data_IF_667700469606
#
_entry.id   IF_667700469606
#
_cell.length_a   1.000
_cell.length_b   1.000
_cell.length_c   1.000
_cell.angle_alpha   90.00
_cell.angle_beta   90.00
_cell.angle_gamma   90.00
#
_symmetry.space_group_name_H-M   'P 1'
#
loop_
_entity.id
_entity.type
_entity.pdbx_description
1 polymer ?
#
# COMPACT_ATOMS: atom_id res chain seq x y z
N UNK A 1 4.07 -13.60 -4.00
CA UNK A 1 4.27 -13.04 -2.53
C UNK A 1 5.83 -13.49 -1.90
N UNK A 2 5.96 -13.11 -0.78
CA UNK A 2 7.41 -13.53 -0.23
C UNK A 2 7.31 -14.95 0.24
N UNK A 3 8.43 -15.63 -0.11
CA UNK A 3 8.36 -16.93 0.38
C UNK A 3 8.11 -17.28 1.78
N UNK A 4 8.86 -16.67 2.83
CA UNK A 4 8.61 -16.32 4.27
C UNK A 4 6.97 -15.52 4.47
N UNK A 5 6.86 -14.25 4.11
CA UNK A 5 4.98 -13.87 4.23
C UNK A 5 4.66 -15.15 3.56
N UNK A 6 4.57 -15.97 2.68
CA UNK A 6 3.62 -17.11 2.11
C UNK A 6 3.26 -17.92 3.53
N UNK A 7 4.70 -18.06 3.97
CA UNK A 7 4.54 -19.11 5.69
C UNK A 7 3.77 -18.86 6.57
N UNK A 8 4.31 -17.24 6.86
CA UNK A 8 3.82 -16.95 7.51
C UNK A 8 1.88 -16.59 7.75
N UNK A 9 1.21 -16.40 6.65
CA UNK A 9 0.35 -16.35 6.35
C UNK A 9 -0.68 -17.92 6.38
N UNK A 10 -0.04 -18.80 6.23
CA UNK A 10 -0.88 -20.25 6.07
C UNK A 10 -0.28 -20.56 7.59
N UNK A 11 0.64 -20.23 8.36
CA UNK A 11 0.35 -20.80 9.73
C UNK A 11 -0.69 -21.12 10.35
N UNK A 12 -1.89 -19.93 10.45
CA UNK A 12 -3.52 -20.42 10.90
C UNK A 12 -3.83 -21.74 10.77
N UNK A 13 -4.08 -21.30 9.11
CA UNK A 13 -4.54 -22.53 8.37
C UNK A 13 -3.90 -24.15 8.68
N UNK A 14 -2.92 -24.30 8.21
CA UNK A 14 -2.14 -25.53 9.49
C UNK A 14 -2.22 -25.98 10.65
N UNK A 15 -2.46 -24.88 11.38
CA UNK A 15 -2.76 -25.25 12.92
C UNK A 15 -3.90 -25.93 12.91
N UNK A 16 -4.73 -25.05 12.34
CA UNK A 16 -6.06 -25.56 12.38
C UNK A 16 -6.60 -26.54 11.27
N UNK A 17 -5.74 -27.55 10.75
CA UNK A 17 -5.45 -29.04 10.25
C UNK A 17 -4.77 -29.57 10.80
N UNK A 18 -4.07 -29.32 11.80
CA UNK A 18 -2.53 -30.17 12.45
C UNK A 18 -3.65 -30.41 13.62
N UNK A 19 -4.72 -29.88 14.40
CA UNK A 19 -5.07 -30.72 15.30
C UNK A 19 -6.26 -31.18 15.12
N UNK A 20 -6.21 -31.99 14.47
CA UNK A 20 -7.22 -33.09 13.77
C UNK A 20 -7.29 -34.13 12.98
N UNK A 21 -5.76 -33.52 12.35
CA UNK A 21 -4.97 -34.45 10.91
C UNK A 21 -3.74 -34.27 11.19
N UNK A 22 -2.65 -35.93 10.69
CA UNK A 22 -1.55 -36.18 10.87
C UNK A 22 -0.94 -34.54 10.14
N UNK A 23 0.36 -34.49 10.50
CA UNK A 23 0.95 -33.55 10.07
C UNK A 23 1.37 -33.37 8.35
N UNK A 24 1.34 -34.41 7.69
CA UNK A 24 1.86 -34.39 6.41
C UNK A 24 0.23 -34.46 5.51
N UNK A 25 -1.04 -35.21 6.02
CA UNK A 25 -2.53 -34.63 5.84
C UNK A 25 -2.84 -33.44 6.20
N UNK A 26 -2.23 -32.73 6.90
CA UNK A 26 -2.38 -30.86 6.98
C UNK A 26 -1.69 -30.18 6.34
N UNK A 27 -0.11 -30.48 5.63
CA UNK A 27 0.43 -29.86 4.72
C UNK A 27 -0.23 -30.08 3.43
N UNK A 28 -0.75 -30.69 2.81
CA UNK A 28 -1.32 -31.10 1.89
C UNK A 28 -2.98 -30.45 1.97
N UNK A 29 -3.51 -30.28 2.79
CA UNK A 29 -4.65 -29.56 3.17
C UNK A 29 -4.52 -27.97 3.03
N UNK A 30 -3.35 -27.59 3.92
CA UNK A 30 -2.72 -26.39 3.71
C UNK A 30 -2.44 -25.70 2.10
N UNK A 31 -1.44 -26.53 1.59
CA UNK A 31 -1.41 -26.36 0.20
C UNK A 31 -1.88 -26.21 -0.86
N UNK A 32 -3.26 -26.73 -0.57
CA UNK A 32 -4.51 -27.04 -1.30
C UNK A 32 -4.94 -25.41 -1.70
N UNK A 33 -5.95 -25.44 -0.36
CA UNK A 33 -6.32 -23.87 0.12
C UNK A 33 -5.70 -22.65 -0.21
N UNK A 34 -4.38 -22.77 -0.21
CA UNK A 34 -3.28 -21.51 -0.36
C UNK A 34 -3.18 -21.22 -1.71
N UNK A 35 -3.25 -22.17 -2.49
CA UNK A 35 -3.64 -21.92 -4.05
C UNK A 35 -3.42 -20.91 -4.38
N UNK A 36 -4.89 -19.90 -3.95
CA UNK A 36 -5.20 -19.03 -3.95
C UNK A 36 -4.57 -17.95 -4.01
N UNK A 37 -3.68 -18.19 -2.82
CA UNK A 37 -2.86 -16.94 -2.10
C UNK A 37 -1.75 -16.53 -2.79
N UNK A 38 -0.67 -18.10 -3.30
CA UNK A 38 -0.07 -18.06 -3.84
C UNK A 38 0.42 -19.51 -4.34
N UNK A 39 -0.08 -19.58 -6.12
CA UNK A 39 -0.06 -20.85 -6.48
C UNK A 39 1.41 -21.66 -6.70
N UNK A 40 2.84 -20.51 -6.77
CA UNK A 40 4.19 -21.29 -6.80
C UNK A 40 4.63 -21.46 -5.67
N UNK A 41 4.88 -21.05 -4.39
CA UNK A 41 4.88 -21.69 -2.70
C UNK A 41 3.70 -22.29 -2.67
N UNK A 42 2.26 -22.80 -2.71
CA UNK A 42 1.97 -23.42 -2.38
C UNK A 42 2.06 -25.18 -3.51
N UNK A 43 2.35 -24.85 -4.38
CA UNK A 43 2.98 -25.84 -4.76
C UNK A 43 4.45 -26.73 -3.98
N UNK A 44 5.07 -25.92 -4.22
CA UNK A 44 6.81 -25.88 -3.15
C UNK A 44 5.91 -27.06 -2.07
N UNK A 45 5.31 -26.32 -1.28
CA UNK A 45 4.84 -26.99 -0.04
C UNK A 45 4.15 -27.91 -0.15
N UNK A 46 3.09 -28.34 -1.19
CA UNK A 46 2.85 -29.60 -1.73
C UNK A 46 3.71 -30.48 -2.09
N UNK A 47 4.80 -30.38 -3.08
CA UNK A 47 5.67 -31.03 -2.90
C UNK A 47 6.52 -31.52 -2.39
N UNK A 48 6.80 -30.01 -0.91
CA UNK A 48 7.49 -31.23 0.27
C UNK A 48 6.79 -32.49 0.88
N UNK A 49 5.64 -31.83 1.26
CA UNK A 49 4.40 -32.75 2.06
C UNK A 49 4.27 -34.11 0.70
N UNK A 50 4.55 -34.50 -0.31
CA UNK A 50 4.70 -35.74 -1.12
C UNK A 50 6.32 -35.84 -0.90
N UNK A 51 7.34 -35.44 0.39
CA UNK A 51 8.72 -36.04 0.06
C UNK A 51 8.28 -37.36 1.57
N UNK A 52 9.11 -38.29 1.48
CA UNK A 52 9.25 -39.45 1.95
C UNK A 52 9.41 -38.85 3.44
N UNK A 53 10.14 -37.80 3.80
CA UNK A 53 10.36 -37.04 5.26
C UNK A 53 10.56 -35.86 4.93
N UNK A 54 9.22 -35.03 5.37
CA UNK A 54 8.97 -33.93 5.13
C UNK A 54 9.50 -32.89 6.28
N UNK A 55 9.97 -33.29 7.45
CA UNK A 55 10.66 -32.55 8.48
C UNK A 55 11.57 -32.71 8.15
N UNK A 56 12.56 -33.07 7.52
CA UNK A 56 13.62 -32.77 7.43
C UNK A 56 14.43 -32.05 6.37
N UNK A 57 13.35 -31.97 5.48
CA UNK A 57 13.17 -31.09 4.47
C UNK A 57 13.25 -29.62 4.73
N UNK A 58 12.08 -29.21 5.66
CA UNK A 58 11.26 -28.43 5.92
C UNK A 58 12.38 -27.89 7.42
N UNK A 59 13.05 -28.43 8.02
CA UNK A 59 13.78 -28.24 9.07
C UNK A 59 15.15 -27.92 9.09
N UNK A 60 15.91 -27.98 7.60
CA UNK A 60 17.07 -27.80 7.23
C UNK A 60 16.87 -26.46 6.20
N UNK A 61 15.96 -25.93 5.84
CA UNK A 61 15.61 -24.53 5.48
C UNK A 61 15.88 -23.00 6.23
N UNK A 62 16.93 -22.26 4.97
CA UNK A 62 17.52 -21.56 5.36
C UNK A 62 16.28 -20.17 5.70
N UNK A 63 15.17 -20.14 5.98
CA UNK A 63 13.91 -19.70 6.46
C UNK A 63 13.56 -19.68 8.02
N UNK A 64 13.70 -19.15 8.86
CA UNK A 64 13.26 -19.34 10.60
C UNK A 64 11.80 -19.76 10.40
N UNK A 65 10.79 -19.40 9.50
CA UNK A 65 9.27 -19.42 9.62
C UNK A 65 9.34 -21.12 9.05
N UNK A 66 9.89 -21.38 7.98
CA UNK A 66 9.88 -22.79 7.41
C UNK A 66 10.28 -23.54 8.25
N UNK A 67 11.17 -23.45 9.09
CA UNK A 67 11.59 -24.12 9.93
C UNK A 67 10.42 -24.96 11.12
N UNK A 68 9.98 -23.94 11.69
CA UNK A 68 9.23 -24.44 12.56
C UNK A 68 7.59 -25.19 11.77
N UNK A 69 7.57 -24.92 11.09
CA UNK A 69 6.88 -26.26 9.90
C UNK A 69 7.52 -27.99 9.93
N UNK A 70 8.79 -27.73 9.95
CA UNK A 70 9.58 -28.98 9.84
C UNK A 70 9.45 -29.50 11.32
N UNK A 71 9.76 -28.36 12.28
CA UNK A 71 9.48 -28.84 14.07
C UNK A 71 8.23 -29.27 14.76
N UNK A 72 7.30 -28.44 13.88
CA UNK A 72 5.72 -29.16 14.20
C UNK A 72 5.70 -30.51 13.84
N UNK A 73 6.17 -30.79 12.47
CA UNK A 73 6.29 -31.87 11.76
C UNK A 73 6.83 -33.48 12.33
N UNK A 74 8.12 -32.77 12.95
CA UNK A 74 9.12 -33.80 14.02
C UNK A 74 8.66 -33.91 15.05
N UNK A 75 7.89 -33.09 15.44
CA UNK A 75 7.21 -33.14 17.22
C UNK A 75 5.82 -34.33 16.79
N UNK A 76 4.97 -33.97 15.54
CA UNK A 76 4.07 -34.70 15.99
C UNK A 76 4.75 -35.82 15.11
N UNK A 77 6.02 -36.69 15.04
CA UNK A 77 6.53 -37.95 14.74
C UNK A 77 6.69 -38.47 15.79
N UNK A 78 7.26 -37.56 16.73
CA UNK A 78 7.54 -37.72 18.21
C UNK A 78 7.08 -38.03 19.07
N UNK A 79 5.41 -38.49 18.57
CA UNK A 79 4.33 -38.64 19.89
C UNK A 79 4.06 -37.68 20.79
N UNK A 80 4.15 -36.12 20.00
CA UNK A 80 3.70 -35.07 21.09
C UNK A 80 2.57 -34.54 21.32
N UNK A 81 1.84 -34.55 22.32
CA UNK A 81 0.08 -34.20 22.09
C UNK A 81 -0.06 -33.00 21.24
N UNK A 82 -1.09 -32.86 20.38
CA UNK A 82 -1.55 -32.33 19.18
C UNK A 82 -1.99 -30.83 19.80
N UNK A 83 -2.03 -30.18 21.01
CA UNK A 83 -2.66 -29.63 21.41
C UNK A 83 -1.56 -28.08 21.82
N UNK A 84 -0.48 -29.32 22.54
CA UNK A 84 0.30 -28.61 22.84
C UNK A 84 1.46 -27.84 21.27
N UNK A 85 1.65 -29.06 20.62
CA UNK A 85 2.16 -28.91 19.35
C UNK A 85 1.84 -27.25 18.72
N UNK A 86 0.53 -27.99 18.30
CA UNK A 86 -0.04 -26.26 17.93
C UNK A 86 -0.05 -24.92 18.38
N UNK A 87 -0.10 -25.48 19.78
CA UNK A 87 0.36 -23.82 20.40
C UNK A 87 1.39 -23.14 20.38
N UNK A 88 2.14 -23.98 20.69
CA UNK A 88 3.85 -23.54 20.33
C UNK A 88 4.10 -23.70 19.13
N UNK A 89 3.73 -24.21 17.91
CA UNK A 89 4.13 -23.91 16.82
C UNK A 89 3.62 -22.45 16.47
N UNK A 90 1.98 -22.16 17.01
CA UNK A 90 1.80 -20.93 16.86
C UNK A 90 2.44 -19.42 17.41
N UNK A 91 2.74 -19.96 18.64
CA UNK A 91 3.27 -18.96 19.53
C UNK A 91 4.82 -18.97 19.13
N UNK A 92 5.75 -19.76 18.31
CA UNK A 92 7.00 -19.75 17.77
C UNK A 92 7.12 -18.86 15.97
N UNK A 93 5.63 -19.26 15.73
CA UNK A 93 5.27 -18.61 14.21
C UNK A 93 4.92 -17.18 14.45
N UNK A 94 4.31 -16.66 15.74
CA UNK A 94 3.53 -15.54 15.87
C UNK A 94 4.61 -14.67 16.06
N UNK A 95 5.69 -14.66 16.81
CA UNK A 95 6.96 -14.22 17.42
C UNK A 95 7.88 -13.90 16.35
N UNK A 96 7.76 -14.37 15.55
CA UNK A 96 8.63 -14.28 14.19
C UNK A 96 7.83 -12.94 13.16
N UNK A 97 6.17 -13.78 13.37
CA UNK A 97 5.76 -12.57 12.43
C UNK A 97 5.83 -11.37 12.94
N UNK A 98 5.21 -11.27 14.08
CA UNK A 98 5.12 -10.06 14.74
C UNK A 98 6.62 -9.20 13.87
N UNK A 99 7.77 -9.75 14.44
CA UNK A 99 9.29 -9.21 14.66
C UNK A 99 9.33 -8.83 12.48
N UNK A 100 8.49 -9.42 12.00
CA UNK A 100 9.40 -9.29 10.28
C UNK A 100 7.98 -8.25 9.79
N UNK A 101 6.77 -8.04 10.50
CA UNK A 101 5.61 -7.30 10.11
C UNK A 101 6.51 -5.42 10.89
N UNK A 102 7.06 -5.34 11.99
CA UNK A 102 7.64 -3.99 12.68
C UNK A 102 8.53 -3.81 12.02
N UNK A 103 9.54 -5.13 11.67
CA UNK A 103 11.17 -4.74 10.46
C UNK A 103 10.17 -4.04 9.12
N UNK A 104 9.27 -4.55 8.87
CA UNK A 104 9.05 -4.36 7.50
C UNK A 104 8.48 -2.73 7.60
N UNK A 105 8.13 -2.70 8.72
CA UNK A 105 7.05 -1.07 9.52
C UNK A 105 8.08 0.17 9.28
N UNK A 106 9.09 -0.66 10.69
CA UNK A 106 10.58 0.47 10.46
C UNK A 106 10.98 0.48 9.12
N UNK A 107 11.42 -0.31 8.24
CA UNK A 107 11.83 0.03 7.30
C UNK A 107 11.11 0.85 6.59
N UNK A 108 9.57 0.60 6.26
CA UNK A 108 8.67 1.41 5.38
C UNK A 108 8.89 2.97 6.21
N UNK A 109 8.84 3.17 6.99
CA UNK A 109 8.66 4.38 7.95
C UNK A 109 9.82 5.23 7.47
N UNK A 110 11.16 4.49 7.66
CA UNK A 110 12.24 4.85 7.31
C UNK A 110 12.68 5.42 6.10
N UNK A 111 12.45 4.16 5.32
CA UNK A 111 12.57 4.64 3.90
C UNK A 111 11.19 5.96 3.30
N UNK A 112 10.40 6.41 4.05
CA UNK A 112 9.27 7.11 3.96
C UNK A 112 9.78 8.87 4.55
N UNK A 113 10.46 8.80 5.80
CA UNK A 113 11.23 9.60 6.26
C UNK A 113 12.44 9.98 5.69
N UNK A 114 13.00 9.37 4.63
CA UNK A 114 14.29 9.10 3.90
C UNK A 114 14.25 10.11 2.40
N UNK A 115 12.84 9.47 2.07
CA UNK A 115 12.35 9.76 0.72
C UNK A 115 11.74 11.19 0.46
N UNK A 116 11.23 11.62 2.48
CA UNK A 116 10.38 12.79 2.09
C UNK A 116 11.18 14.06 2.34
N UNK A 117 12.34 14.01 2.86
CA UNK A 117 13.34 15.11 2.69
C UNK A 117 13.70 15.43 1.29
N UNK A 118 14.14 14.55 0.51
CA UNK A 118 13.99 14.45 -1.08
C UNK A 118 13.39 15.09 -1.45
N UNK A 119 12.42 15.33 -1.26
CA UNK A 119 10.96 15.69 -1.73
C UNK A 119 10.86 17.99 -1.55
N UNK A 120 12.01 18.00 -0.65
CA UNK A 120 12.39 19.48 -0.88
C UNK A 120 13.22 19.73 -1.58
N UNK A 121 13.89 18.77 -2.43
CA UNK A 121 15.37 19.13 -3.80
C UNK A 121 14.29 19.97 -4.57
N UNK A 122 13.13 19.25 -5.47
CA UNK A 122 12.54 20.48 -6.34
C UNK A 122 12.19 21.82 -6.13
N UNK A 123 11.93 21.91 -4.60
CA UNK A 123 11.92 23.38 -4.31
C UNK A 123 12.89 24.00 -4.38
N UNK A 124 14.00 23.69 -3.89
CA UNK A 124 15.65 24.39 -4.08
C UNK A 124 15.97 24.55 -5.56
N UNK A 125 15.30 23.56 -6.30
CA UNK A 125 15.46 24.00 -7.99
C UNK A 125 14.85 24.77 -8.56
N UNK A 126 13.42 25.08 -7.85
CA UNK A 126 12.29 25.73 -8.11
C UNK A 126 13.09 26.93 -7.64
N UNK A 127 13.56 27.79 -6.86
CA UNK A 127 14.50 28.66 -6.05
C UNK A 127 15.56 29.45 -7.16
N UNK A 128 16.53 28.17 -7.64
CA UNK A 128 17.39 28.48 -8.21
C UNK A 128 17.29 28.59 -9.81
N UNK A 129 16.26 28.18 -10.45
CA UNK A 129 15.73 28.77 -11.34
C UNK A 129 14.90 29.90 -11.51
N UNK A 130 14.49 30.28 -10.69
CA UNK A 130 13.83 31.42 -10.20
C UNK A 130 14.64 33.02 -10.53
N UNK A 131 15.56 32.96 -10.09
CA UNK A 131 16.67 33.74 -9.73
C UNK A 131 18.09 33.21 -10.67
N UNK A 132 17.09 32.95 -12.12
CA UNK A 132 18.08 32.46 -13.10
C UNK A 132 19.50 31.72 -12.77
N UNK A 133 20.42 31.41 -11.77
CA UNK A 133 20.76 30.49 -11.73
C UNK A 133 21.74 29.38 -12.05
N UNK A 134 20.11 28.80 -12.82
CA UNK A 134 19.79 27.54 -13.48
C UNK A 134 19.39 27.63 -14.74
N UNK A 135 20.38 27.47 -15.72
CA UNK A 135 19.64 27.36 -17.15
C UNK A 135 19.64 26.26 -17.51
N UNK A 136 18.02 25.93 -16.79
CA UNK A 136 16.54 24.73 -17.49
C UNK A 136 15.79 25.87 -17.63
N UNK A 137 15.32 24.78 -18.96
CA UNK A 137 13.49 25.30 -19.34
C UNK A 137 12.75 24.50 -18.15
N UNK A 138 11.85 25.36 -18.33
CA UNK A 138 10.26 24.98 -17.25
C UNK A 138 10.00 23.14 -17.59
N UNK A 139 10.19 22.60 -18.98
CA UNK A 139 9.92 21.45 -18.85
C UNK A 139 11.00 20.61 -18.36
N UNK A 140 12.22 20.71 -18.11
CA UNK A 140 13.03 20.14 -17.88
C UNK A 140 13.18 20.11 -16.53
N UNK A 141 12.91 21.54 -15.70
CA UNK A 141 12.92 21.55 -14.13
C UNK A 141 11.38 20.45 -13.74
N UNK A 142 10.30 20.44 -14.42
CA UNK A 142 8.91 19.34 -14.96
C UNK A 142 9.49 18.64 -14.44
N UNK A 143 9.89 17.78 -15.72
CA UNK A 143 10.80 16.39 -16.02
C UNK A 143 11.49 16.14 -14.52
N UNK A 144 12.19 16.55 -14.16
CA UNK A 144 13.37 16.46 -12.72
C UNK A 144 12.32 15.99 -11.48
N UNK A 145 11.25 17.25 -11.70
CA UNK A 145 10.29 16.97 -10.74
C UNK A 145 9.24 16.01 -10.69
N UNK A 146 8.74 15.53 -12.14
CA UNK A 146 8.22 14.52 -11.99
C UNK A 146 8.81 12.67 -12.33
N UNK A 147 10.59 12.83 -12.43
CA UNK A 147 10.66 11.50 -12.24
C UNK A 147 10.96 11.63 -10.73
N UNK A 148 11.31 12.44 -10.02
CA UNK A 148 11.70 12.56 -8.60
C UNK A 148 10.49 11.96 -7.92
N UNK A 149 9.19 12.84 -8.33
CA UNK A 149 7.85 12.19 -8.06
C UNK A 149 7.47 10.80 -8.30
N UNK A 150 7.73 10.34 -9.58
CA UNK A 150 7.52 8.87 -9.85
C UNK A 150 8.24 7.98 -9.16
N UNK A 151 9.73 7.78 -9.00
CA UNK A 151 10.54 7.56 -8.34
C UNK A 151 10.06 7.12 -7.21
N UNK A 152 9.85 8.11 -6.09
CA UNK A 152 9.13 8.33 -4.82
C UNK A 152 7.93 7.52 -4.41
N UNK A 153 7.29 7.90 -5.71
CA UNK A 153 5.71 6.87 -5.27
C UNK A 153 6.11 5.40 -5.80
N UNK A 154 7.03 5.03 -6.57
CA UNK A 154 7.45 3.65 -6.60
C UNK A 154 8.07 3.08 -6.04
N UNK A 155 8.71 3.60 -5.08
CA UNK A 155 9.55 2.64 -4.14
C UNK A 155 8.54 2.68 -2.65
N UNK A 156 7.65 3.63 -2.34
CA UNK A 156 6.60 3.46 -1.63
C UNK A 156 5.46 2.57 -2.31
N UNK A 157 5.49 2.41 -3.32
CA UNK A 157 4.12 0.97 -3.97
C UNK A 157 4.74 0.02 -3.41
N UNK A 158 5.91 -0.26 -4.05
CA UNK A 158 7.00 -1.50 -3.76
C UNK A 158 6.87 -2.19 -2.17
N UNK A 159 7.07 -0.66 -1.40
CA UNK A 159 6.98 -1.35 0.30
C UNK A 159 5.75 -1.59 1.00
N UNK A 160 4.83 -1.15 0.50
CA UNK A 160 3.90 -0.86 1.28
C UNK A 160 3.27 -2.37 1.16
N UNK A 161 2.56 -2.53 2.07
CA UNK A 161 1.67 -3.84 2.41
C UNK A 161 0.69 -4.02 1.72
N UNK A 162 0.39 -4.31 0.29
CA UNK A 162 -0.97 -4.22 -0.25
C UNK A 162 -1.76 -5.69 -0.30
N UNK A 163 -3.06 -5.33 -0.21
CA UNK A 163 -4.42 -6.64 0.16
C UNK A 163 -4.61 -6.45 -1.48
N UNK A 164 -5.17 -5.87 -2.12
CA UNK A 164 -5.26 -5.93 -3.33
C UNK A 164 -4.47 -5.71 -4.66
N UNK A 165 -4.21 -7.01 -5.51
CA UNK A 165 -3.25 -6.74 -6.08
C UNK A 165 -3.62 -5.67 -7.57
N UNK A 166 -2.52 -4.81 -8.05
CA UNK A 166 -3.44 -3.86 -8.98
C UNK A 166 -3.49 -4.15 -10.23
N UNK A 167 -2.77 -5.53 -10.87
CA UNK A 167 -2.69 -5.76 -12.03
C UNK A 167 -3.75 -6.45 -12.36
N UNK A 168 -4.44 -7.35 -10.76
CA UNK A 168 -5.86 -8.46 -11.47
C UNK A 168 -6.87 -7.24 -11.08
N UNK A 169 -6.60 -6.70 -10.40
CA UNK A 169 -7.93 -4.75 -10.02
C UNK A 169 -8.34 -4.18 -11.38
N UNK A 170 -7.08 -3.54 -11.95
CA UNK A 170 -7.31 -2.51 -12.85
C UNK A 170 -6.84 -3.08 -14.52
N UNK A 171 -5.99 -3.87 -14.35
CA UNK A 171 -5.91 -4.89 -15.50
C UNK A 171 -5.13 -3.84 -16.90
N UNK A 172 -5.99 -3.72 -18.06
CA UNK A 172 -5.61 -3.22 -18.89
C UNK A 172 -5.93 -1.26 -18.81
N UNK A 173 -6.50 -1.03 -17.66
CA UNK A 173 -7.03 -0.05 -17.58
C UNK A 173 -6.01 0.88 -16.62
N UNK A 174 -5.21 0.45 -16.26
CA UNK A 174 -3.52 1.19 -16.03
C UNK A 174 -2.88 2.04 -17.32
N UNK A 175 -3.37 1.59 -18.58
CA UNK A 175 -2.79 1.57 -19.79
C UNK A 175 -3.38 3.02 -20.27
N UNK A 176 -5.16 2.80 -20.12
CA UNK A 176 -5.75 3.76 -20.66
C UNK A 176 -5.81 4.94 -19.69
N UNK A 177 -5.22 5.04 -18.31
CA UNK A 177 -5.13 6.05 -17.53
C UNK A 177 -3.79 6.37 -17.64
N UNK A 178 -2.73 5.75 -18.17
CA UNK A 178 -1.36 6.89 -18.49
C UNK A 178 -1.63 7.56 -19.56
N UNK A 179 -2.83 7.12 -20.86
CA UNK A 179 -2.77 7.66 -21.94
C UNK A 179 -4.05 8.87 -21.47
N UNK A 180 -4.48 8.85 -20.91
CA UNK A 180 -5.54 10.00 -20.64
C UNK A 180 -4.62 10.96 -19.92
N UNK A 181 -3.79 10.36 -18.86
CA UNK A 181 -2.89 11.26 -18.03
C UNK A 181 -2.30 12.01 -18.72
N UNK A 182 -1.71 11.26 -19.61
CA UNK A 182 -0.74 12.18 -20.49
C UNK A 182 -0.93 13.43 -21.54
N UNK A 183 -2.11 13.03 -22.42
CA UNK A 183 -3.14 13.79 -22.78
C UNK A 183 -3.26 15.36 -22.52
N UNK A 184 -3.86 14.66 -21.28
CA UNK A 184 -4.24 15.60 -20.53
C UNK A 184 -3.09 16.45 -19.80
N UNK A 185 -1.86 16.02 -19.53
CA UNK A 185 -0.63 16.98 -19.03
C UNK A 185 -0.50 17.20 -20.08
N UNK A 186 -0.35 16.89 -21.66
CA UNK A 186 0.06 17.58 -22.93
C UNK A 186 -1.21 18.73 -23.43
N UNK A 187 -2.31 18.20 -23.21
CA UNK A 187 -3.22 19.62 -23.31
C UNK A 187 -3.39 20.56 -21.81
N UNK A 188 -2.65 20.38 -20.96
CA UNK A 188 -2.10 21.66 -20.22
C UNK A 188 -1.69 21.98 -20.33
N UNK A 189 -0.44 21.69 -20.80
CA UNK A 189 1.08 22.59 -20.92
C UNK A 189 0.67 23.68 -21.88
N UNK A 190 -0.38 23.00 -23.02
CA UNK A 190 -0.74 23.85 -24.30
C UNK A 190 -1.69 24.80 -24.33
N UNK A 191 -2.31 25.00 -23.06
CA UNK A 191 -3.23 25.97 -23.19
C UNK A 191 -2.91 26.35 -21.47
N UNK A 192 -2.11 25.84 -20.97
CA UNK A 192 -1.54 27.08 -19.76
C UNK A 192 -2.41 26.60 -18.17
N UNK A 193 -2.67 25.44 -19.00
CA UNK A 193 -4.29 24.37 -17.19
C UNK A 193 -2.83 24.16 -16.47
N UNK A 194 -3.16 23.67 -15.21
CA UNK A 194 -2.67 23.04 -14.11
C UNK A 194 -2.40 21.46 -14.40
N UNK A 195 -1.60 21.07 -14.29
CA UNK A 195 -0.71 19.92 -15.21
C UNK A 195 -1.47 18.73 -14.37
N UNK A 196 -1.54 19.26 -12.92
CA UNK A 196 -2.24 18.26 -12.06
C UNK A 196 -3.87 17.47 -12.75
N UNK A 197 -4.29 18.50 -13.50
CA UNK A 197 -5.45 17.56 -13.89
C UNK A 197 -5.23 16.28 -14.66
N UNK A 198 -4.14 15.89 -14.96
CA UNK A 198 -3.39 14.64 -15.65
C UNK A 198 -4.03 14.15 -14.45
N UNK A 199 -3.84 14.08 -13.88
CA UNK A 199 -3.95 13.05 -12.57
C UNK A 199 -4.91 12.89 -12.42
N UNK A 200 -5.96 14.02 -12.25
CA UNK A 200 -7.49 13.93 -12.34
C UNK A 200 -8.25 13.35 -13.58
N UNK A 201 -8.00 12.85 -14.78
CA UNK A 201 -8.09 12.49 -15.65
C UNK A 201 -7.55 11.16 -15.87
N UNK A 202 -6.75 10.57 -15.07
CA UNK A 202 -5.92 8.90 -15.06
C UNK A 202 -7.14 8.69 -13.99
N UNK A 203 -6.73 9.34 -13.03
CA UNK A 203 -8.14 8.55 -12.01
C UNK A 203 -9.41 8.38 -12.33
N UNK A 204 -9.59 9.58 -13.18
CA UNK A 204 -10.90 9.49 -13.25
C UNK A 204 -11.40 8.28 -14.37
N UNK A 205 -10.35 7.73 -15.33
CA UNK A 205 -10.73 6.95 -16.26
C UNK A 205 -10.52 5.45 -15.27
N UNK A 206 -9.61 4.87 -14.12
CA UNK A 206 -9.49 4.18 -13.29
C UNK A 206 -11.28 3.94 -12.48
N UNK A 207 -11.52 5.08 -12.09
CA UNK A 207 -12.85 5.14 -11.74
C UNK A 207 -13.83 4.56 -12.53
N UNK A 208 -14.04 5.24 -13.33
CA UNK A 208 -14.82 4.71 -14.81
C UNK A 208 -14.99 3.14 -15.04
N UNK A 209 -13.71 2.63 -14.94
CA UNK A 209 -13.67 1.36 -15.13
C UNK A 209 -13.69 0.44 -13.91
N UNK A 210 -13.82 0.89 -12.92
CA UNK A 210 -14.22 0.57 -12.13
C UNK A 210 -15.44 0.24 -11.30
N UNK A 211 -16.30 1.27 -11.65
CA UNK A 211 -17.71 1.15 -12.12
C UNK A 211 -18.35 0.30 -13.34
N UNK A 212 -17.72 0.72 -14.56
CA UNK A 212 -18.25 -0.51 -15.55
C UNK A 212 -17.92 -1.59 -14.97
N UNK A 213 -16.41 -2.04 -14.95
CA UNK A 213 -16.77 -3.34 -14.27
C UNK A 213 -17.31 -4.14 -12.70
N UNK A 214 -17.82 -3.34 -12.21
CA UNK A 214 -18.34 -3.50 -10.48
C UNK A 214 -17.38 -3.74 -9.41
N UNK A 215 -16.24 -3.31 -9.64
CA UNK A 215 -15.14 -4.16 -8.73
C UNK A 215 -14.99 -3.02 -7.67
N UNK A 216 -15.18 -1.36 -7.64
CA UNK A 216 -15.42 -0.67 -6.71
C UNK A 216 -16.12 -1.47 -5.45
N UNK A 217 -16.69 -2.27 -5.16
CA UNK A 217 -17.36 -3.48 -4.26
C UNK A 217 -16.33 -4.11 -3.54
N UNK A 218 -14.84 -4.21 -4.07
CA UNK A 218 -13.92 -5.07 -3.85
C UNK A 218 -13.12 -4.70 -2.87
N UNK A 219 -13.06 -3.24 -2.90
CA UNK A 219 -12.21 -2.21 -1.81
C UNK A 219 -13.06 -2.15 -0.47
N UNK A 220 -14.21 -2.16 -0.76
CA UNK A 220 -14.87 -2.00 0.65
C UNK A 220 -15.01 -3.80 1.41
N UNK A 221 -15.34 -4.56 0.22
CA UNK A 221 -15.01 -6.32 0.86
C UNK A 221 -13.99 -6.28 1.71
N UNK A 222 -13.01 -6.01 1.26
CA UNK A 222 -11.69 -6.04 1.50
C UNK A 222 -11.58 -5.51 3.02
N UNK A 223 -11.97 -3.72 2.97
CA UNK A 223 -11.60 -3.35 4.99
C UNK A 223 -13.20 -4.19 5.59
N UNK A 224 -14.01 -5.33 4.92
CA UNK A 224 -15.06 -5.70 5.65
C UNK A 224 -14.12 -7.13 6.51
N UNK A 225 -13.03 -7.28 6.20
CA UNK A 225 -12.64 -8.90 6.53
C UNK A 225 -11.73 -8.54 8.08
N UNK A 226 -11.28 -7.87 8.19
CA UNK A 226 -10.43 -8.11 9.71
C UNK A 226 -12.04 -7.91 10.59
N UNK A 227 -13.14 -7.02 10.67
CA UNK A 227 -13.92 -7.01 11.12
C UNK A 227 -14.51 -8.15 11.27
N UNK A 228 -15.00 -8.97 10.22
CA UNK A 228 -15.76 -10.18 10.07
C UNK A 228 -14.72 -11.14 11.18
N UNK A 229 -13.59 -11.21 10.67
CA UNK A 229 -12.59 -11.84 11.42
C UNK A 229 -12.59 -12.01 13.13
N UNK A 230 -12.91 -10.93 13.51
CA UNK A 230 -13.24 -9.85 14.66
C UNK A 230 -14.16 -10.56 15.33
N UNK A 231 -14.87 -10.42 14.62
CA UNK A 231 -16.44 -10.81 15.35
C UNK A 231 -16.66 -12.47 15.43
N UNK A 232 -15.91 -13.27 14.53
CA UNK A 232 -15.99 -14.57 14.69
C UNK A 232 -15.15 -14.60 15.24
N UNK A 233 -13.90 -14.49 15.81
CA UNK A 233 -13.35 -15.20 17.30
C UNK A 233 -14.42 -14.63 18.44
N UNK A 234 -14.40 -13.38 18.21
CA UNK A 234 -15.25 -13.19 19.59
C UNK A 234 -16.57 -14.03 20.12
N UNK A 235 -16.81 -14.61 18.72
CA UNK A 235 -18.30 -15.70 19.19
C UNK A 235 -17.25 -17.06 19.82
N UNK A 236 -16.42 -17.41 18.98
CA UNK A 236 -15.61 -18.70 19.14
C UNK A 236 -15.68 -18.67 20.85
N UNK A 237 -14.86 -17.51 21.29
CA UNK A 237 -14.19 -16.95 22.41
C UNK A 237 -15.80 -17.35 23.95
N UNK A 238 -16.65 -16.82 22.96
CA UNK A 238 -17.88 -17.23 23.68
C UNK A 238 -18.66 -18.43 23.56
N UNK A 239 -17.88 -19.38 23.15
CA UNK A 239 -18.58 -20.57 23.20
C UNK A 239 -19.47 -21.39 22.11
N UNK A 240 -19.88 -20.32 21.09
CA UNK A 240 -20.40 -20.70 20.23
C UNK A 240 -20.36 -21.58 18.98
N UNK A 241 -20.96 -22.30 19.17
CA UNK A 241 -20.09 -23.75 18.17
C UNK A 241 -20.07 -22.88 17.06
N UNK A 242 -18.73 -23.23 15.91
CA UNK A 242 -18.43 -22.73 14.59
C UNK A 242 -19.18 -22.63 13.49
N UNK A 243 -20.41 -23.81 13.71
CA UNK A 243 -21.63 -23.30 12.59
C UNK A 243 -22.32 -22.68 12.47
N UNK A 244 -22.46 -22.22 13.47
CA UNK A 244 -23.25 -21.19 14.14
C UNK A 244 -22.49 -19.85 14.15
N UNK A 245 -21.57 -19.53 14.61
CA UNK A 245 -20.49 -18.45 14.46
C UNK A 245 -20.25 -18.08 13.02
N UNK A 246 -20.13 -18.84 12.31
CA UNK A 246 -20.06 -18.83 10.37
C UNK A 246 -21.36 -18.25 10.20
N UNK A 247 -22.56 -18.91 10.26
CA UNK A 247 -23.78 -18.88 10.07
C UNK A 247 -24.12 -17.14 9.90
N UNK A 248 -24.02 -16.96 10.99
CA UNK A 248 -24.27 -15.13 12.11
C UNK A 248 -23.23 -14.31 11.38
N UNK A 249 -21.92 -14.69 11.14
CA UNK A 249 -21.41 -13.63 10.49
C UNK A 249 -21.33 -13.73 8.62
N UNK A 250 -21.76 -15.15 8.39
CA UNK A 250 -22.61 -14.83 7.01
C UNK A 250 -23.50 -14.12 6.62
N UNK A 251 -24.52 -13.92 7.81
CA UNK A 251 -25.56 -13.49 7.57
C UNK A 251 -25.22 -11.79 7.72
N UNK A 252 -24.16 -11.37 8.49
CA UNK A 252 -23.86 -9.80 8.91
C UNK A 252 -23.37 -9.18 8.16
N UNK A 253 -22.01 -9.80 7.33
CA UNK A 253 -21.03 -9.64 6.50
C UNK A 253 -21.01 -9.92 4.99
N UNK A 254 -21.11 -9.18 4.41
CA UNK A 254 -21.43 -9.29 2.50
C UNK A 254 -19.99 -10.46 2.16
N UNK A 255 -18.89 -10.46 2.81
CA UNK A 255 -17.87 -10.56 2.38
C UNK A 255 -18.16 -12.48 3.10
N UNK A 256 -18.52 -12.58 3.78
CA UNK A 256 -18.46 -14.06 4.75
C UNK A 256 -19.50 -14.64 3.66
N UNK A 257 -20.83 -14.12 3.01
CA UNK A 257 -21.81 -14.37 2.36
C UNK A 257 -20.80 -14.95 0.56
N UNK A 258 -19.88 -14.30 0.30
CA UNK A 258 -19.78 -14.21 -0.76
C UNK A 258 -18.34 -15.59 -0.68
N UNK A 259 -17.76 -15.44 0.53
CA UNK A 259 -16.83 -16.40 0.54
C UNK A 259 -17.37 -18.06 0.23
N UNK A 260 -18.63 -17.56 1.29
CA UNK A 260 -19.32 -19.11 1.46
C UNK A 260 -19.88 -19.71 0.20
N UNK A 261 -20.32 -18.99 -1.25
CA UNK A 261 -20.33 -19.30 -2.83
C UNK A 261 -19.18 -18.66 -3.51
N UNK A 262 -17.98 -19.47 -2.54
CA UNK A 262 -16.95 -19.24 -3.43
C UNK A 262 -16.40 -18.57 -4.40
N UNK A 263 -16.89 -16.73 -4.60
CA UNK A 263 -16.27 -16.01 -5.30
C UNK A 263 -14.86 -16.26 -4.94
N UNK A 264 -14.17 -15.50 -5.99
CA UNK A 264 -12.43 -14.84 -6.41
C UNK A 264 -12.62 -13.12 -6.32
N UNK A 265 -12.05 -12.62 -5.38
CA UNK A 265 -11.65 -11.74 -5.23
C UNK A 265 -10.30 -11.49 -4.80
N UNK A 266 -9.21 -10.89 -6.11
CA UNK A 266 -7.76 -10.46 -6.19
C UNK A 266 -7.28 -9.98 -4.86
N UNK A 267 -7.39 -10.41 -3.69
CA UNK A 267 -7.17 -10.15 -2.23
C UNK A 267 -6.95 -10.36 -1.55
N UNK A 268 -5.20 -10.76 -0.82
CA UNK A 268 -4.51 -11.33 -0.17
C UNK A 268 -5.46 -11.73 0.76
N UNK A 269 -6.36 -10.68 1.39
CA UNK A 269 -6.93 -10.97 3.07
C UNK A 269 -8.33 -11.78 2.60
N UNK A 270 -8.58 -11.75 2.20
CA UNK A 270 -9.80 -12.35 0.97
C UNK A 270 -9.64 -13.59 0.80
N UNK A 271 -8.46 -14.20 0.53
CA UNK A 271 -7.88 -15.56 0.06
C UNK A 271 -7.43 -15.98 1.66
N UNK A 272 -7.26 -15.16 2.03
CA UNK A 272 -6.42 -16.16 3.47
C UNK A 272 -7.94 -16.02 4.91
N UNK A 273 -9.10 -15.33 4.80
CA UNK A 273 -9.86 -15.41 4.90
C UNK A 273 -11.26 -16.47 4.65
N UNK A 274 -10.90 -16.57 3.34
CA UNK A 274 -11.32 -17.89 2.56
C UNK A 274 -11.26 -18.96 2.87
N UNK A 275 -9.39 -19.62 2.84
CA UNK A 275 -8.99 -20.51 3.56
C UNK A 275 -8.98 -21.12 4.65
N UNK A 276 -8.96 -19.79 5.81
CA UNK A 276 -9.52 -20.03 7.34
C UNK A 276 -11.06 -20.47 7.55
N UNK A 277 -11.81 -19.74 6.10
CA UNK A 277 -13.45 -20.78 6.45
C UNK A 277 -13.33 -22.04 6.33
N UNK A 278 -12.83 -22.54 5.18
CA UNK A 278 -12.28 -23.77 4.80
C UNK A 278 -12.25 -24.33 5.90
N UNK A 279 -11.16 -24.11 6.47
CA UNK A 279 -10.18 -25.04 7.40
C UNK A 279 -11.16 -25.15 8.65
N UNK A 280 -11.69 -24.40 9.60
CA UNK A 280 -12.74 -24.03 10.31
C UNK A 280 -13.70 -25.07 10.09
N UNK A 281 -14.82 -25.01 8.77
CA UNK A 281 -15.65 -25.78 8.21
C UNK A 281 -15.35 -27.86 8.22
N UNK A 282 -14.29 -27.70 7.91
CA UNK A 282 -13.85 -28.97 7.88
C UNK A 282 -13.11 -29.36 8.69
N UNK A 283 -12.17 -28.70 9.86
CA UNK A 283 -11.20 -29.20 11.10
C UNK A 283 -11.71 -29.03 12.30
N UNK A 284 -13.09 -28.06 12.12
CA UNK A 284 -13.25 -27.00 13.43
C UNK A 284 -12.29 -25.49 13.56
N UNK A 285 -12.65 -25.01 14.58
CA UNK A 285 -12.22 -23.86 15.01
C UNK A 285 -10.93 -24.15 15.81
N UNK A 286 -9.89 -22.73 15.79
CA UNK A 286 -8.79 -23.56 16.81
C UNK A 286 -8.54 -21.71 17.39
N UNK A 287 -9.15 -21.76 18.47
CA UNK A 287 -9.04 -20.27 19.08
C UNK A 287 -7.74 -19.73 19.05
N UNK A 288 -6.24 -20.52 19.42
CA UNK A 288 -4.90 -19.67 18.81
C UNK A 288 -4.94 -19.39 17.56
N UNK A 289 -5.52 -20.29 16.61
CA UNK A 289 -5.05 -19.70 14.90
C UNK A 289 -5.85 -18.38 14.90
N UNK A 290 -6.76 -18.46 15.37
CA UNK A 290 -7.87 -16.99 15.14
C UNK A 290 -7.15 -16.00 15.83
N UNK A 291 -6.86 -16.22 17.39
CA UNK A 291 -5.75 -14.85 18.17
C UNK A 291 -4.60 -14.59 17.26
N UNK A 292 -4.23 -15.37 16.47
CA UNK A 292 -2.92 -15.25 15.43
C UNK A 292 -2.94 -14.18 14.13
N UNK A 293 -4.32 -14.91 13.87
CA UNK A 293 -4.87 -13.83 12.47
C UNK A 293 -4.99 -12.76 12.96
N UNK A 294 -5.74 -12.19 14.53
CA UNK A 294 -5.89 -10.88 14.69
C UNK A 294 -5.26 -10.27 14.99
N UNK A 295 -3.86 -10.72 15.71
CA UNK A 295 -2.73 -10.06 16.41
C UNK A 295 -1.59 -9.30 15.03
N UNK A 296 -1.65 -10.25 13.91
CA UNK A 296 -0.85 -10.05 12.63
C UNK A 296 -1.86 -8.68 12.31
N UNK A 297 -3.13 -8.72 11.78
CA UNK A 297 -3.68 -7.79 11.56
C UNK A 297 -3.92 -6.14 12.62
N UNK A 298 -4.21 -6.65 13.54
CA UNK A 298 -3.84 -5.39 14.39
C UNK A 298 -3.15 -4.59 14.39
N UNK A 299 -1.82 -5.33 14.52
CA UNK A 299 -0.24 -4.56 14.25
C UNK A 299 0.03 -4.00 12.95
N UNK A 300 -0.26 -4.55 11.53
CA UNK A 300 -0.65 -4.18 10.31
C UNK A 300 -1.07 -2.89 10.68
N UNK A 301 -2.66 -2.93 11.27
CA UNK A 301 -3.44 -1.87 11.18
C UNK A 301 -3.16 -0.79 12.09
N UNK A 302 -1.89 -1.00 13.22
CA UNK A 302 -1.15 0.35 14.00
C UNK A 302 -0.18 0.50 13.46
N UNK A 303 0.52 -0.19 12.08
CA UNK A 303 1.73 0.20 11.74
C UNK A 303 1.23 1.78 10.71
N UNK A 304 0.29 1.37 9.97
CA UNK A 304 -0.75 1.93 9.13
C UNK A 304 -0.93 3.19 9.23
N UNK A 305 -1.31 2.99 10.54
CA UNK A 305 -2.07 4.65 11.34
C UNK A 305 -0.94 5.15 11.85
N UNK A 306 0.32 4.58 12.27
CA UNK A 306 1.30 5.61 12.17
C UNK A 306 1.87 6.06 11.04
N UNK A 307 1.97 5.31 10.16
CA UNK A 307 2.44 5.99 8.78
C UNK A 307 1.37 7.12 8.22
N UNK A 308 -0.20 6.68 8.24
CA UNK A 308 -0.90 7.93 7.97
C UNK A 308 -0.74 9.14 8.84
N UNK A 309 -0.41 9.02 9.72
CA UNK A 309 -0.02 10.26 11.04
C UNK A 309 1.01 10.75 10.61
N UNK A 310 2.08 10.18 10.25
CA UNK A 310 3.39 11.17 9.69
C UNK A 310 2.86 11.60 8.25
N UNK A 311 2.75 10.99 7.94
CA UNK A 311 2.29 11.25 6.09
C UNK A 311 1.71 12.73 6.28
N UNK A 312 0.71 12.64 6.57
CA UNK A 312 -0.14 13.62 7.28
C UNK A 312 0.53 14.78 8.09
N UNK A 313 1.81 15.10 8.88
CA UNK A 313 2.19 15.60 9.59
C UNK A 313 3.48 16.49 8.22
N UNK A 314 3.99 15.73 7.36
CA UNK A 314 4.99 15.86 5.96
C UNK A 314 4.05 16.72 5.16
N UNK A 315 2.93 16.57 5.19
CA UNK A 315 1.85 17.12 3.88
C UNK A 315 1.60 18.96 4.37
N UNK A 316 1.70 18.32 5.90
CA UNK A 316 1.36 20.33 6.25
C UNK A 316 2.61 20.93 6.55
N UNK A 317 3.76 20.62 6.51
CA UNK A 317 5.18 21.26 6.27
C UNK A 317 5.47 21.21 5.13
N UNK A 318 5.07 20.29 4.43
CA UNK A 318 5.54 20.57 2.86
C UNK A 318 4.48 21.60 2.14
N UNK A 319 3.44 21.92 2.58
CA UNK A 319 2.08 22.79 1.84
C UNK A 319 2.67 24.14 3.31
N UNK A 320 3.24 24.39 4.27
CA UNK A 320 3.24 25.57 4.36
C UNK A 320 5.15 26.35 3.84
N UNK A 321 5.61 25.37 3.91
CA UNK A 321 7.12 25.52 3.33
C UNK A 321 7.37 26.22 1.87
N UNK A 322 5.97 25.04 1.15
CA UNK A 322 5.33 25.80 -0.10
C UNK A 322 5.14 27.00 -0.43
N UNK A 323 4.21 27.57 0.32
CA UNK A 323 3.54 28.58 0.47
C UNK A 323 4.30 29.96 0.84
N UNK A 324 5.46 29.70 1.98
CA UNK A 324 6.92 30.17 1.92
C UNK A 324 7.57 30.74 0.95
N UNK A 325 7.52 29.89 0.41
CA UNK A 325 8.94 30.00 -0.99
C UNK A 325 8.09 30.40 -1.66
N UNK A 326 6.76 30.37 -1.97
CA UNK A 326 6.09 31.61 -3.19
C UNK A 326 5.79 33.01 -2.82
N UNK A 327 5.83 32.89 -1.50
CA UNK A 327 5.97 34.28 -0.71
C UNK A 327 7.33 35.11 -1.00
N UNK A 328 8.57 34.38 -1.03
CA UNK A 328 9.77 34.90 -0.73
C UNK A 328 9.70 34.97 -2.10
N UNK A 329 9.44 34.16 -3.37
CA UNK A 329 10.14 34.37 -4.76
C UNK A 329 9.06 35.70 -5.28
N UNK A 330 8.03 35.47 -5.35
CA UNK A 330 6.82 37.05 -5.70
C UNK A 330 7.35 38.38 -4.95
N UNK A 331 7.94 38.23 -3.63
CA UNK A 331 8.60 39.38 -3.03
C UNK A 331 10.13 39.75 -3.53
N UNK A 332 10.60 38.39 -3.81
CA UNK A 332 11.92 38.92 -4.61
C UNK A 332 12.63 39.21 -5.50
N UNK A 333 11.60 38.38 -6.63
CA UNK A 333 12.16 38.88 -7.73
C UNK A 333 11.30 39.61 -8.00
N UNK A 334 10.09 40.39 -7.69
CA UNK A 334 9.76 41.76 -8.16
C UNK A 334 10.83 42.87 -8.12
N UNK A 335 10.95 42.85 -6.55
CA UNK A 335 12.27 43.77 -5.82
C UNK A 335 13.29 43.72 -6.67
N UNK A 336 13.78 42.40 -7.59
CA UNK A 336 15.13 42.51 -8.45
C UNK A 336 14.59 43.06 -9.81
N UNK A 337 13.45 42.97 -10.10
CA UNK A 337 13.32 43.84 -11.32
C UNK A 337 12.86 45.18 -11.05
N UNK A 338 13.03 45.83 -10.13
CA UNK A 338 12.78 46.90 -9.49
C UNK A 338 14.30 47.81 -9.58
N UNK A 339 15.24 47.28 -9.31
CA UNK A 339 16.94 47.67 -9.29
C UNK A 339 17.53 47.93 -10.58
N UNK A 340 17.53 49.06 -10.66
CA UNK A 340 18.18 50.03 -12.21
C UNK A 340 19.54 49.13 -12.25
N UNK A 341 19.73 48.13 -13.51
CA UNK A 341 20.81 47.20 -13.62
C UNK A 341 22.73 48.02 -13.83
N UNK A 342 22.79 48.41 -12.23
CA UNK A 342 24.16 48.41 -12.18
C UNK A 342 25.20 47.78 -12.39
N UNK A 343 24.99 47.41 -13.96
CA UNK A 343 26.50 46.28 -14.59
C UNK A 343 27.22 45.52 -14.02
N UNK A 344 26.45 45.11 -12.63
CA UNK A 344 27.21 43.80 -11.77
C UNK A 344 26.37 42.25 -12.23
N UNK A 345 26.90 41.56 -13.11
CA UNK A 345 25.84 40.50 -14.43
C UNK A 345 25.75 39.67 -13.41
N UNK A 346 25.83 38.94 -12.03
CA UNK A 346 25.85 37.91 -11.11
C UNK A 346 24.55 37.09 -11.30
N UNK A 347 23.33 37.55 -11.63
CA UNK A 347 21.59 37.75 -11.27
C UNK A 347 20.62 38.17 -12.30
N UNK A 348 20.24 37.40 -13.45
CA UNK A 348 19.52 37.52 -13.94
C UNK A 348 17.81 37.39 -13.64
N UNK A 349 17.40 37.65 -12.90
CA UNK A 349 15.78 37.06 -12.70
C UNK A 349 14.98 36.99 -13.68
N UNK A 350 14.15 36.20 -13.88
CA UNK A 350 13.05 35.65 -15.03
C UNK A 350 11.99 36.31 -14.76
N UNK A 351 11.29 37.16 -15.74
CA UNK A 351 9.86 37.77 -15.73
C UNK A 351 9.28 36.79 -14.45
N UNK A 352 8.74 37.96 -13.53
CA UNK A 352 7.54 37.59 -12.56
C UNK A 352 6.28 36.80 -13.02
N UNK A 353 6.33 36.78 -13.86
CA UNK A 353 5.17 35.90 -14.16
C UNK A 353 5.39 34.71 -15.16
N UNK A 354 6.31 34.40 -15.30
CA UNK A 354 7.03 33.10 -15.90
C UNK A 354 7.30 32.29 -14.27
N UNK A 355 7.69 33.14 -13.69
CA UNK A 355 8.19 32.38 -12.43
C UNK A 355 6.83 32.24 -11.60
N UNK A 356 5.87 33.03 -11.45
CA UNK A 356 4.65 32.64 -11.29
C UNK A 356 4.23 31.20 -11.72
N UNK A 357 4.04 31.07 -13.00
CA UNK A 357 3.68 30.41 -13.54
C UNK A 357 4.49 29.10 -13.25
N UNK A 358 5.54 29.30 -13.47
CA UNK A 358 6.64 27.39 -13.09
C UNK A 358 6.17 27.74 -11.53
N UNK A 359 6.14 28.44 -11.04
CA UNK A 359 6.01 28.00 -9.41
C UNK A 359 4.55 27.60 -9.40
N UNK A 360 3.68 28.02 -9.85
CA UNK A 360 2.35 27.19 -9.50
C UNK A 360 2.37 26.03 -10.02
N UNK A 361 2.88 25.55 -11.22
CA UNK A 361 3.04 24.75 -12.09
C UNK A 361 3.70 23.34 -11.32
N UNK A 362 4.76 23.74 -10.98
CA UNK A 362 5.77 22.88 -10.29
C UNK A 362 5.20 22.50 -8.97
N UNK A 363 4.52 23.13 -7.97
CA UNK A 363 4.09 22.95 -6.63
C UNK A 363 2.63 22.28 -6.99
N UNK A 364 1.80 22.44 -7.64
CA UNK A 364 0.81 21.83 -8.39
C UNK A 364 1.05 20.38 -8.40
N UNK A 365 2.09 20.00 -8.96
CA UNK A 365 2.44 18.91 -9.61
C UNK A 365 2.78 18.15 -8.22
N UNK A 366 3.79 18.68 -7.57
CA UNK A 366 4.13 18.23 -6.37
C UNK A 366 3.04 17.70 -5.33
N UNK A 367 2.50 18.56 -4.76
CA UNK A 367 1.13 18.68 -4.33
C UNK A 367 -0.09 16.93 -4.38
N UNK A 368 -0.46 17.39 -6.11
CA UNK A 368 -0.53 16.09 -6.62
C UNK A 368 -0.07 14.98 -6.05
N UNK A 369 1.57 14.54 -6.63
CA UNK A 369 1.86 13.88 -6.34
C UNK A 369 2.43 13.18 -5.01
N UNK A 370 2.67 13.92 -4.01
CA UNK A 370 2.09 13.64 -2.55
C UNK A 370 1.20 13.18 -2.13
N UNK A 371 0.05 13.84 -2.66
CA UNK A 371 -1.32 13.26 -1.69
C UNK A 371 -1.87 11.98 -2.46
N UNK A 372 -1.47 11.79 -3.90
CA UNK A 372 -1.80 10.27 -4.74
C UNK A 372 -0.82 9.19 -4.10
N UNK A 373 0.01 9.19 -3.50
CA UNK A 373 1.05 8.30 -2.97
C UNK A 373 0.32 8.01 -1.70
N UNK A 374 0.02 8.75 -0.96
CA UNK A 374 -0.45 8.76 0.14
C UNK A 374 -1.97 8.31 0.40
N UNK A 375 -2.71 8.16 -0.17
CA UNK A 375 -4.00 7.39 0.07
C UNK A 375 -4.08 6.04 -1.17
N UNK A 376 -2.94 6.35 -1.49
CA UNK A 376 -2.68 4.51 -2.36
C UNK A 376 -2.69 4.00 -1.54
N UNK A 377 -2.24 3.45 -0.32
CA UNK A 377 -2.70 2.23 0.59
C UNK A 377 -4.10 2.12 1.05
N UNK A 378 -4.38 3.06 1.34
CA UNK A 378 -6.09 3.07 2.19
C UNK A 378 -7.20 2.78 1.29
N UNK A 379 -7.34 3.46 0.03
CA UNK A 379 -8.30 3.92 -0.78
C UNK A 379 -8.15 3.39 -2.07
N UNK A 380 -6.60 2.91 -3.00
CA UNK A 380 -6.30 2.51 -4.17
C UNK A 380 -6.03 3.11 -4.79
N UNK A 381 -5.16 3.53 -6.24
CA UNK A 381 -4.49 4.18 -6.83
C UNK A 381 -5.62 5.16 -7.61
N UNK A 382 -6.96 4.73 -7.86
CA UNK A 382 -8.13 5.70 -8.21
C UNK A 382 -8.65 6.87 -7.78
N UNK A 383 -8.55 6.52 -6.40
CA UNK A 383 -9.28 7.85 -4.83
C UNK A 383 -7.68 8.03 -4.83
N UNK A 384 -6.67 7.67 -5.16
CA UNK A 384 -5.38 8.89 -5.02
C UNK A 384 -4.94 10.05 -5.79
N UNK A 385 -5.38 9.37 -7.63
CA UNK A 385 -5.00 10.02 -8.34
C UNK A 385 -5.74 11.52 -8.54
N UNK A 386 -7.21 10.89 -8.02
CA UNK A 386 -8.17 12.03 -7.90
C UNK A 386 -7.92 12.56 -6.82
N UNK A 387 -8.19 12.27 -5.31
CA UNK A 387 -7.75 13.22 -4.62
C UNK A 387 -6.38 14.29 -4.69
N UNK A 388 -5.39 13.64 -5.31
CA UNK A 388 -4.25 14.06 -5.16
C UNK A 388 -4.02 15.52 -6.78
N UNK A 389 -4.80 14.70 -7.53
CA UNK A 389 -5.32 15.54 -8.84
C UNK A 389 -5.80 17.19 -8.77
N UNK A 390 -7.21 17.08 -7.94
CA UNK A 390 -8.20 18.27 -6.98
C UNK A 390 -7.39 18.79 -5.99
N UNK A 391 -6.13 18.27 -5.41
CA UNK A 391 -5.56 18.92 -4.32
C UNK A 391 -4.76 19.66 -5.13
N UNK A 392 -4.09 19.36 -6.02
CA UNK A 392 -2.43 20.13 -6.94
C UNK A 392 -3.94 21.44 -7.79
N UNK A 393 -4.77 20.61 -8.42
CA UNK A 393 -5.53 21.91 -8.93
C UNK A 393 -5.88 23.27 -8.24
N UNK A 394 -6.45 22.71 -7.12
CA UNK A 394 -6.62 23.59 -6.27
C UNK A 394 -5.32 24.23 -5.64
N UNK A 395 -4.39 24.25 -5.24
CA UNK A 395 -3.21 24.74 -5.08
C UNK A 395 -2.46 25.48 -6.04
N UNK A 396 -2.88 25.03 -7.09
CA UNK A 396 -2.00 25.93 -8.63
C UNK A 396 -3.20 27.20 -8.61
N UNK A 397 -4.38 27.00 -8.67
CA UNK A 397 -5.01 28.78 -8.29
C UNK A 397 -4.80 29.31 -7.21
N UNK A 398 -5.16 28.53 -6.24
CA UNK A 398 -4.44 29.12 -4.33
C UNK A 398 -3.18 29.95 -4.60
N UNK A 399 -1.88 29.22 -5.42
CA UNK A 399 -0.77 30.12 -5.72
C UNK A 399 -0.70 30.98 -6.19
N UNK A 400 -1.42 31.03 -7.49
CA UNK A 400 -1.75 31.99 -8.67
C UNK A 400 -2.59 33.69 -8.14
N UNK A 401 -2.92 32.87 -7.27
CA UNK A 401 -4.31 34.42 -6.51
C UNK A 401 -3.48 34.93 -5.69
N UNK A 402 -2.56 33.76 -4.70
CA UNK A 402 -1.44 34.79 -3.46
C UNK A 402 -0.44 35.56 -3.93
N UNK A 403 0.26 34.80 -5.49
CA UNK A 403 0.90 35.75 -6.14
C UNK A 403 1.01 37.12 -6.40
N UNK A 404 -0.44 37.02 -7.18
CA UNK A 404 -1.20 38.45 -7.49
C UNK A 404 -1.41 39.14 -6.21
N UNK A 405 -1.52 39.00 -4.90
CA UNK A 405 -1.50 39.87 -4.14
C UNK A 405 -0.01 40.08 -3.11
N UNK A 406 1.00 39.48 -3.23
CA UNK A 406 2.36 39.40 -2.82
C UNK A 406 3.38 40.73 -3.80
N UNK A 407 3.26 39.90 -5.08
CA UNK A 407 3.47 40.60 -5.91
C UNK A 407 3.02 42.33 -6.56
#
# INVERSE_FOLDING_TARGET
MNREEFYIYIAPIFATYLSHMSSVEALRRTAAEAESLDRKHSRELLLASLTPNPASLLSSDGLAVVRQYGFAVSQEEAGVPRQVLVQSFLQATKSIALGRIEAAMQHFVGLFSSLSSLMFAPLLLLFLYAYGLLPLDLFSLLGIAGVFSSMIGLLIYKSMPKDLSPTRTYGRSIFLAALAGGAAIYSSIVWSLPISLGAVAAGAVLAIWLLATKRVGWFRLAAEIPAMLRDFASRISQGIPADLALREVSATYKVAWMIAYFYEIPSLMFSLARAMFNAVSWAGPSLEAVDYVQTILSEKERGLKRVTALTAMFIAVYIAASVILVYSLAVSVTALQAVPSTGQSLMYPLPPDEVKYAAAQLLSAMVTGFVAVMLLPSKGMWTGLLAGGLAGTSFFYLTTTLWSLWA
#
